data_IF_026775597883
#
_entry.id   IF_026775597883
#
_cell.length_a   1.000
_cell.length_b   1.000
_cell.length_c   1.000
_cell.angle_alpha   90.00
_cell.angle_beta   90.00
_cell.angle_gamma   90.00
#
_symmetry.space_group_name_H-M   'P 1'
#
loop_
_entity.id
_entity.type
_entity.pdbx_description
1 polymer ?
#
# COMPACT_ATOMS: atom_id res chain seq x y z
N UNK A 1 4.43 89.58 -0.70
CA UNK A 1 3.99 87.85 0.16
C UNK A 1 4.39 87.32 -1.14
N UNK A 2 5.64 86.73 -1.45
CA UNK A 2 5.60 86.15 -2.75
C UNK A 2 5.81 85.14 -2.82
N UNK A 3 4.59 84.07 -3.57
CA UNK A 3 5.39 82.79 -5.25
C UNK A 3 5.18 81.44 -4.06
N UNK A 4 4.77 80.65 -4.18
CA UNK A 4 4.62 79.36 -4.45
C UNK A 4 6.11 77.93 -5.12
N UNK A 5 6.05 77.01 -4.19
CA UNK A 5 6.79 76.20 -4.92
C UNK A 5 6.21 74.83 -5.05
N UNK A 6 6.32 74.19 -6.08
CA UNK A 6 5.22 72.84 -6.79
C UNK A 6 6.94 71.39 -6.15
N UNK A 7 6.62 70.57 -5.54
CA UNK A 7 6.83 69.08 -5.90
C UNK A 7 6.37 68.42 -6.45
N UNK A 8 6.29 67.74 -7.64
CA UNK A 8 6.13 66.44 -8.06
C UNK A 8 7.29 66.00 -8.45
N UNK A 9 7.84 64.97 -7.95
CA UNK A 9 8.97 64.36 -7.79
C UNK A 9 8.42 62.74 -7.50
N UNK A 10 9.14 62.15 -8.90
CA UNK A 10 9.00 60.63 -9.11
C UNK A 10 9.35 59.88 -7.92
N UNK A 11 9.19 58.72 -7.63
CA UNK A 11 9.42 57.75 -7.36
C UNK A 11 9.52 56.49 -7.53
N UNK A 12 9.44 55.75 -8.43
CA UNK A 12 9.32 54.50 -9.00
C UNK A 12 10.11 53.51 -8.28
N UNK A 13 9.19 53.09 -7.10
CA UNK A 13 9.66 52.45 -6.39
C UNK A 13 8.87 50.66 -7.32
N UNK A 14 9.50 50.73 -8.27
CA UNK A 14 10.30 49.01 -7.69
C UNK A 14 9.08 48.10 -7.95
N UNK A 15 8.77 47.27 -8.91
CA UNK A 15 7.84 46.39 -8.96
C UNK A 15 8.34 45.19 -7.68
N UNK A 16 7.88 45.51 -6.43
CA UNK A 16 8.03 44.54 -5.39
C UNK A 16 6.65 43.80 -6.02
N UNK A 17 6.80 42.58 -6.85
CA UNK A 17 6.28 41.77 -6.94
C UNK A 17 5.97 41.28 -5.59
N UNK A 18 5.12 41.16 -5.02
CA UNK A 18 4.98 40.18 -3.81
C UNK A 18 4.81 38.79 -4.53
N UNK A 19 6.00 38.38 -4.87
CA UNK A 19 5.57 36.29 -5.09
C UNK A 19 5.10 35.81 -3.57
N UNK A 20 3.70 35.93 -3.51
CA UNK A 20 3.16 34.90 -2.63
C UNK A 20 3.57 33.45 -3.48
N UNK A 21 5.24 33.21 -3.11
CA UNK A 21 5.40 31.79 -3.12
C UNK A 21 3.96 31.04 -2.36
N UNK A 22 2.79 30.59 -3.14
CA UNK A 22 2.23 29.65 -2.72
C UNK A 22 2.98 28.60 -3.77
N UNK A 23 3.53 27.67 -2.30
CA UNK A 23 3.71 26.46 -2.33
C UNK A 23 2.84 25.73 -2.74
N UNK A 24 2.21 25.27 -3.86
CA UNK A 24 2.07 24.11 -3.98
C UNK A 24 2.08 23.33 -3.53
N UNK A 25 1.89 22.62 -2.08
CA UNK A 25 2.21 21.29 -2.38
C UNK A 25 1.93 20.45 -2.56
N UNK A 26 2.47 19.54 -3.60
CA UNK A 26 2.28 18.69 -4.67
C UNK A 26 1.14 17.56 -3.63
N UNK A 27 0.14 17.45 -4.15
CA UNK A 27 -0.40 16.39 -3.52
C UNK A 27 -0.14 15.19 -4.35
N UNK A 28 1.14 14.80 -3.52
CA UNK A 28 1.68 13.38 -3.77
C UNK A 28 0.47 12.30 -3.29
N UNK A 29 -0.30 11.76 -5.13
CA UNK A 29 -1.30 11.08 -4.58
C UNK A 29 -0.44 9.89 -5.47
N UNK A 30 -0.76 8.57 -5.20
CA UNK A 30 -0.95 7.17 -5.24
C UNK A 30 -0.90 7.71 -6.83
N UNK A 31 -0.18 7.15 -7.93
CA UNK A 31 -0.42 6.95 -8.98
C UNK A 31 0.72 5.63 -9.70
N UNK A 32 0.31 4.93 -10.82
CA UNK A 32 1.23 4.16 -11.56
C UNK A 32 2.87 4.64 -11.34
N UNK A 33 3.82 3.84 -11.49
CA UNK A 33 5.12 4.05 -11.57
C UNK A 33 5.81 4.44 -10.26
N UNK A 34 5.04 4.98 -8.85
CA UNK A 34 5.49 5.60 -8.01
C UNK A 34 5.70 4.72 -6.93
N UNK A 35 6.76 4.66 -5.93
CA UNK A 35 7.02 4.15 -4.94
C UNK A 35 5.82 4.36 -3.64
N UNK A 36 5.43 3.95 -2.96
CA UNK A 36 4.31 4.30 -2.29
C UNK A 36 4.85 3.28 -0.66
N UNK A 37 4.69 3.58 0.45
CA UNK A 37 4.96 2.99 1.52
C UNK A 37 3.44 3.11 2.57
N UNK A 38 3.57 2.18 2.88
CA UNK A 38 2.13 1.91 3.19
C UNK A 38 2.14 1.08 4.82
N UNK A 39 1.00 1.34 5.83
CA UNK A 39 0.98 1.12 6.73
C UNK A 39 -0.08 0.03 6.60
N UNK A 40 -0.44 -1.00 7.34
CA UNK A 40 -1.36 -2.11 7.00
C UNK A 40 -1.73 -2.72 8.02
N UNK A 41 -2.76 -3.31 8.24
CA UNK A 41 -3.67 -4.01 9.27
C UNK A 41 -4.42 -5.32 8.32
N UNK A 42 -4.50 -6.17 8.48
CA UNK A 42 -4.75 -7.40 7.86
C UNK A 42 -6.08 -7.70 8.52
N UNK A 43 -7.09 -8.14 8.66
CA UNK A 43 -8.23 -8.65 9.14
C UNK A 43 -9.22 -9.72 8.64
N UNK A 44 -9.47 -10.78 9.43
CA UNK A 44 -10.52 -11.91 8.54
C UNK A 44 -12.11 -10.92 8.79
N UNK A 45 -13.13 -11.31 8.07
CA UNK A 45 -14.31 -11.14 8.63
C UNK A 45 -14.45 -11.42 9.98
N UNK A 46 -14.12 -12.28 10.85
CA UNK A 46 -14.24 -12.34 12.32
C UNK A 46 -13.56 -11.42 12.91
N UNK A 47 -13.08 -11.23 12.40
CA UNK A 47 -12.30 -9.35 13.29
C UNK A 47 -10.42 -9.99 13.38
N UNK A 48 -10.07 -11.29 13.24
CA UNK A 48 -8.80 -11.61 14.12
C UNK A 48 -8.18 -10.84 12.89
N UNK A 49 -7.06 -10.32 13.90
CA UNK A 49 -5.94 -9.52 12.98
C UNK A 49 -4.67 -11.13 12.41
N UNK A 50 -4.59 -10.88 10.98
CA UNK A 50 -3.95 -12.11 10.39
C UNK A 50 -2.25 -11.74 10.05
N UNK A 51 -2.09 -10.07 10.17
CA UNK A 51 -0.85 -9.52 9.57
C UNK A 51 -0.93 -7.73 10.16
N UNK A 52 0.43 -7.34 10.37
CA UNK A 52 0.01 -5.85 10.77
C UNK A 52 1.64 -5.19 10.89
N UNK A 53 1.58 -4.36 10.66
CA UNK A 53 3.05 -3.31 10.12
C UNK A 53 2.54 -2.29 10.57
N UNK A 54 1.54 -1.55 11.09
CA UNK A 54 1.88 -0.48 12.02
C UNK A 54 2.14 -0.52 13.87
N UNK A 55 3.51 0.43 13.75
CA UNK A 55 4.32 0.95 14.59
C UNK A 55 5.60 0.22 13.97
N UNK A 56 5.90 -0.62 13.05
CA UNK A 56 6.60 -1.38 12.68
C UNK A 56 7.41 -0.51 11.22
N UNK A 57 8.48 -1.32 10.55
CA UNK A 57 8.74 -0.61 9.38
C UNK A 57 7.36 -0.38 8.14
N UNK A 58 7.00 0.83 7.65
CA UNK A 58 6.12 0.31 6.40
C UNK A 58 6.50 0.05 5.46
N UNK A 59 5.86 -0.59 4.79
CA UNK A 59 5.76 -1.85 3.79
C UNK A 59 5.71 -0.98 2.48
N UNK A 60 7.25 -1.48 1.65
CA UNK A 60 7.07 -0.06 0.14
C UNK A 60 6.87 -1.01 -0.79
N UNK A 61 6.10 -0.55 -1.93
CA UNK A 61 5.87 -1.30 -3.32
C UNK A 61 6.05 -0.18 -4.05
N UNK A 62 5.74 -0.67 -5.52
CA UNK A 62 5.81 0.42 -6.61
C UNK A 62 4.51 -0.04 -7.05
N UNK A 63 3.63 0.96 -8.11
CA UNK A 63 1.88 1.08 -8.09
C UNK A 63 1.85 0.96 -9.46
N UNK A 64 1.26 -0.21 -9.99
CA UNK A 64 1.02 -0.57 -10.69
C UNK A 64 2.03 -1.77 -11.71
N UNK A 65 3.16 -2.60 -10.74
CA UNK A 65 3.84 -3.61 -10.69
C UNK A 65 3.09 -4.68 -10.38
N UNK A 66 2.11 -4.75 -9.86
CA UNK A 66 1.34 -6.06 -8.69
C UNK A 66 2.11 -6.47 -8.33
N UNK A 67 3.14 -6.11 -6.93
CA UNK A 67 3.92 -6.43 -6.13
C UNK A 67 3.13 -6.60 -4.74
N UNK A 68 1.48 -6.23 -5.15
CA UNK A 68 0.61 -6.72 -3.77
C UNK A 68 -0.64 -6.89 -4.24
N UNK A 69 -1.79 -7.40 -3.62
CA UNK A 69 -2.92 -8.02 -4.03
C UNK A 69 -3.73 -6.70 -4.62
N UNK A 70 -4.12 -7.03 -6.20
CA UNK A 70 -4.56 -6.35 -6.97
C UNK A 70 -5.60 -5.79 -6.67
N UNK A 71 -6.57 -6.29 -5.40
CA UNK A 71 -7.69 -5.31 -4.88
C UNK A 71 -7.43 -4.29 -4.07
N UNK A 72 -6.15 -4.29 -3.22
CA UNK A 72 -5.22 -3.11 -2.33
C UNK A 72 -4.78 -2.29 -3.23
N UNK A 73 -4.19 -2.72 -4.56
CA UNK A 73 -3.12 -1.35 -5.55
C UNK A 73 -4.41 -1.24 -6.07
N UNK A 74 -5.36 -1.52 -6.64
CA UNK A 74 -6.77 -1.10 -7.03
C UNK A 74 -7.00 0.14 -5.72
N UNK A 75 -7.11 0.07 -4.72
CA UNK A 75 -8.16 0.50 -3.73
C UNK A 75 -6.96 1.79 -3.16
N UNK A 76 -5.46 1.65 -3.12
CA UNK A 76 -4.57 3.08 -3.16
C UNK A 76 -4.31 3.76 -4.37
N UNK A 77 -5.04 3.19 -5.70
CA UNK A 77 -4.71 3.96 -6.56
C UNK A 77 -5.53 5.67 -6.71
N UNK A 78 -5.26 6.73 -6.35
CA UNK A 78 -5.40 8.28 -6.60
C UNK A 78 -5.14 8.90 -4.73
N UNK A 79 -5.06 7.75 -3.85
CA UNK A 79 -4.94 8.34 -2.63
C UNK A 79 -3.94 9.16 -2.22
N UNK A 80 -4.09 10.31 -1.77
CA UNK A 80 -3.30 10.93 -1.06
C UNK A 80 -2.73 11.19 -0.30
N UNK A 81 -1.32 11.03 0.42
CA UNK A 81 -0.70 10.56 1.46
C UNK A 81 -0.96 10.88 2.78
N UNK A 82 -0.71 10.29 3.63
CA UNK A 82 -1.42 10.60 4.99
C UNK A 82 -3.18 10.06 4.78
N UNK A 83 -3.89 10.20 3.96
CA UNK A 83 -5.22 9.14 3.95
C UNK A 83 -5.43 7.68 4.57
N UNK A 84 -6.07 7.65 5.42
CA UNK A 84 -6.37 6.69 5.63
C UNK A 84 -7.99 5.74 4.91
N UNK A 85 -7.56 4.63 4.67
CA UNK A 85 -8.74 4.07 4.27
C UNK A 85 -9.47 2.55 4.51
N UNK A 86 -10.47 1.94 4.89
CA UNK A 86 -10.62 0.67 5.11
C UNK A 86 -10.91 0.10 3.88
N UNK A 87 -10.73 -0.88 4.10
CA UNK A 87 -11.07 -2.10 2.40
C UNK A 87 -11.68 -3.19 2.35
N UNK A 88 -12.62 -3.76 2.56
CA UNK A 88 -13.09 -5.12 1.90
C UNK A 88 -12.85 -5.51 0.92
N UNK A 89 -11.92 -6.17 0.63
CA UNK A 89 -11.96 -7.03 -0.76
C UNK A 89 -12.55 -8.49 -0.44
N UNK A 90 -12.88 -8.93 -2.07
CA UNK A 90 -13.08 -10.53 -2.26
C UNK A 90 -11.99 -11.11 -2.44
N UNK A 91 -12.07 -12.71 -2.33
CA UNK A 91 -10.85 -13.68 -2.33
C UNK A 91 -10.15 -13.45 -4.10
N UNK A 92 -11.23 -13.28 -4.82
CA UNK A 92 -10.82 -13.35 -6.34
C UNK A 92 -9.78 -11.55 -6.57
N UNK A 93 -10.04 -10.62 -5.49
CA UNK A 93 -9.30 -9.37 -5.87
C UNK A 93 -8.37 -9.71 -4.57
N UNK A 94 -8.05 -10.48 -3.61
CA UNK A 94 -7.06 -10.57 -2.66
C UNK A 94 -6.08 -11.94 -3.18
N UNK A 95 -6.17 -12.82 -2.58
CA UNK A 95 -5.47 -14.05 -2.94
C UNK A 95 -6.23 -15.47 -3.32
N UNK A 96 -7.21 -14.87 -4.03
CA UNK A 96 -8.12 -16.06 -5.03
C UNK A 96 -9.34 -16.62 -4.11
N UNK A 97 -9.79 -17.72 -5.05
CA UNK A 97 -10.62 -18.47 -3.96
C UNK A 97 -9.69 -19.54 -3.60
N UNK A 98 -10.85 -20.60 -2.51
CA UNK A 98 -9.96 -21.61 -1.92
C UNK A 98 -10.26 -22.56 -3.44
N UNK A 99 -8.34 -23.42 -3.29
CA UNK A 99 -8.58 -24.22 -3.84
C UNK A 99 -8.68 -25.62 -3.59
N UNK A 100 -9.79 -26.36 -3.95
CA UNK A 100 -10.50 -27.40 -3.49
C UNK A 100 -9.40 -28.65 -4.23
N UNK A 101 -8.52 -28.45 -5.00
CA UNK A 101 -7.65 -29.15 -5.82
C UNK A 101 -6.10 -29.06 -4.66
N UNK A 102 -6.27 -28.04 -4.27
CA UNK A 102 -4.51 -27.72 -3.26
C UNK A 102 -4.77 -28.32 -1.63
N UNK A 103 -5.72 -29.02 -2.03
CA UNK A 103 -5.98 -30.44 -0.72
C UNK A 103 -5.94 -31.65 -0.99
N UNK A 104 -4.77 -32.26 -0.39
CA UNK A 104 -4.40 -33.80 -0.48
C UNK A 104 -4.65 -34.55 0.24
N UNK A 105 -5.46 -35.71 0.45
CA UNK A 105 -5.39 -36.64 1.73
C UNK A 105 -4.29 -38.00 1.19
N UNK A 106 -3.35 -38.03 2.57
CA UNK A 106 -2.41 -38.42 2.55
C UNK A 106 -2.91 -39.73 3.75
N UNK A 107 -2.08 -40.88 3.17
CA UNK A 107 -2.29 -41.88 3.96
C UNK A 107 -1.20 -41.71 5.46
N UNK A 108 -2.43 -42.12 6.66
CA UNK A 108 -1.46 -41.90 7.93
C UNK A 108 -0.46 -42.26 8.09
N UNK A 109 -0.05 -43.41 7.26
CA UNK A 109 1.42 -44.42 7.38
C UNK A 109 2.47 -43.40 6.78
N UNK A 110 2.18 -42.49 6.03
CA UNK A 110 3.28 -41.32 5.12
C UNK A 110 3.93 -40.45 5.74
N UNK A 111 2.82 -40.15 6.95
CA UNK A 111 2.85 -38.44 7.70
C UNK A 111 4.23 -39.17 8.97
N UNK A 112 4.79 -38.36 9.20
CA UNK A 112 5.46 -38.41 10.23
C UNK A 112 4.80 -39.12 11.85
N UNK A 113 5.26 -39.20 12.42
CA UNK A 113 4.80 -39.78 13.91
C UNK A 113 5.25 -38.57 15.06
N UNK A 114 4.27 -37.75 15.55
CA UNK A 114 4.29 -36.42 16.50
C UNK A 114 3.98 -35.87 15.58
N UNK A 115 3.58 -35.61 14.84
CA UNK A 115 2.78 -34.55 13.95
C UNK A 115 1.83 -33.60 14.43
N UNK A 116 1.61 -32.62 14.65
CA UNK A 116 0.38 -31.96 15.11
C UNK A 116 -0.12 -31.20 13.94
N UNK A 117 -1.77 -31.01 14.34
CA UNK A 117 -2.29 -30.16 13.25
C UNK A 117 -1.81 -28.50 13.50
N UNK A 118 -1.85 -28.37 11.61
CA UNK A 118 -0.92 -26.86 11.70
C UNK A 118 0.40 -26.72 11.19
N UNK A 119 0.84 -27.86 11.45
CA UNK A 119 2.31 -28.62 11.24
C UNK A 119 3.20 -28.52 9.82
N UNK A 120 3.27 -27.33 9.52
CA UNK A 120 3.96 -27.22 7.46
C UNK A 120 4.72 -29.08 7.63
N UNK A 121 4.38 -29.74 7.01
CA UNK A 121 5.29 -30.93 6.20
C UNK A 121 5.42 -30.77 4.90
N UNK A 122 7.14 -31.47 4.54
CA UNK A 122 7.23 -30.85 3.12
C UNK A 122 7.32 -32.34 2.54
N UNK A 123 6.32 -32.66 1.16
CA UNK A 123 6.15 -33.80 0.83
C UNK A 123 6.82 -33.90 -0.70
N UNK A 124 6.56 -35.21 -1.43
CA UNK A 124 6.85 -34.78 -2.95
C UNK A 124 5.56 -35.57 -3.56
N UNK A 125 5.52 -34.29 -4.48
CA UNK A 125 4.08 -34.73 -5.37
C UNK A 125 4.05 -36.01 -6.38
N UNK A 126 3.05 -36.69 -6.72
CA UNK A 126 2.69 -37.87 -7.70
C UNK A 126 4.17 -37.37 -8.99
N UNK A 127 4.53 -36.01 -9.21
CA UNK A 127 4.95 -35.80 -10.30
C UNK A 127 6.86 -35.87 -10.03
N UNK A 128 6.76 -35.96 -9.01
CA UNK A 128 8.56 -35.62 -8.48
C UNK A 128 8.85 -34.48 -7.85
N UNK A 129 7.61 -33.40 -7.65
CA UNK A 129 8.32 -31.87 -7.20
C UNK A 129 8.30 -32.06 -5.83
N UNK A 130 8.63 -30.91 -5.46
CA UNK A 130 8.66 -31.00 -3.74
C UNK A 130 7.72 -29.97 -3.07
N UNK A 131 7.04 -30.36 -2.48
CA UNK A 131 5.52 -29.64 -2.32
C UNK A 131 5.64 -29.41 -0.66
N UNK A 132 5.04 -27.79 0.14
CA UNK A 132 4.80 -27.57 1.31
C UNK A 132 3.47 -27.79 1.71
N UNK A 133 3.09 -28.96 2.43
CA UNK A 133 1.93 -29.08 2.83
C UNK A 133 1.78 -28.51 4.21
N UNK A 134 0.43 -28.12 4.45
CA UNK A 134 0.14 -27.66 6.10
C UNK A 134 -1.40 -28.32 6.63
#
# INVERSE_FOLDING_TARGET
>A
MIVRATIRGIMVILALALIVSVSVAEEKKVTTGKEVSIEYTLKLEDGTVVDTNVGGKPFTFVQGTHQIIPGLENALEGMKVGEKKHVVLKPKDAYGEVDKNAFVEVPKEKVPEGVKEGTYLQGTSPQGERILVR
#
